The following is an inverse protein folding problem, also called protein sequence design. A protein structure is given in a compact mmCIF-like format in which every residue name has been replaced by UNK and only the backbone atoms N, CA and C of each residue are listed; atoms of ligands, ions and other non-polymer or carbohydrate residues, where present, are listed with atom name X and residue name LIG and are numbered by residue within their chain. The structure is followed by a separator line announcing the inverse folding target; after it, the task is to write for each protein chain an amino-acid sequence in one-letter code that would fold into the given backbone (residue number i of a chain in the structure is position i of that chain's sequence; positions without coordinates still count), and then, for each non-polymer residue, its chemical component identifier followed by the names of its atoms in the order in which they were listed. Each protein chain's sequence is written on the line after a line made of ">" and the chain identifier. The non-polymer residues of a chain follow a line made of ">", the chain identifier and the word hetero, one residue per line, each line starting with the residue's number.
data_IF_068631016670
#
_entry.id   IF_068631016670
#
_cell.length_a   1.000
_cell.length_b   1.000
_cell.length_c   1.000
_cell.angle_alpha   90.00
_cell.angle_beta   90.00
_cell.angle_gamma   90.00
#
_symmetry.space_group_name_H-M   'P 1'
#
loop_
_entity.id
_entity.type
_entity.pdbx_description
1 polymer ?
#
# COMPACT_ATOMS: atom_id res chain seq x y z
N UNK A 1 12.80 22.67 17.67
CA UNK A 1 12.89 22.09 16.84
C UNK A 1 11.71 21.75 16.77
N UNK A 2 10.35 21.93 15.95
CA UNK A 2 9.61 21.26 15.32
C UNK A 2 9.52 19.63 14.71
N UNK A 3 8.52 18.48 14.93
CA UNK A 3 8.50 17.22 14.73
C UNK A 3 9.31 17.86 12.71
N UNK A 4 8.26 18.60 12.80
CA UNK A 4 7.98 18.76 10.94
C UNK A 4 8.96 18.86 10.15
N UNK A 5 9.73 20.41 11.09
CA UNK A 5 10.85 20.62 10.11
C UNK A 5 12.07 19.44 10.11
N UNK A 6 12.04 18.87 10.75
CA UNK A 6 13.09 17.49 11.39
C UNK A 6 12.81 16.78 10.23
N UNK A 7 11.39 16.38 10.06
CA UNK A 7 10.70 15.19 9.00
C UNK A 7 11.13 16.17 7.25
N UNK A 8 11.04 17.40 7.68
CA UNK A 8 11.45 18.21 6.08
C UNK A 8 12.83 18.07 5.70
N UNK A 9 13.83 17.85 6.83
CA UNK A 9 15.24 17.73 6.59
C UNK A 9 15.53 16.25 5.89
N UNK A 10 15.03 15.35 7.07
CA UNK A 10 15.23 14.14 6.50
C UNK A 10 14.76 13.59 5.39
N UNK A 11 13.32 14.00 4.88
CA UNK A 11 13.19 13.85 3.41
C UNK A 11 14.14 14.26 2.57
N UNK A 12 14.54 16.07 2.43
CA UNK A 12 15.73 16.35 1.77
C UNK A 12 16.93 15.44 1.74
N UNK A 13 17.52 14.83 2.57
CA UNK A 13 18.41 14.32 3.09
C UNK A 13 18.39 12.73 2.09
N UNK A 14 17.28 12.06 2.59
CA UNK A 14 16.57 10.23 2.18
C UNK A 14 16.43 10.70 1.38
N UNK A 15 15.32 11.42 0.75
CA UNK A 15 14.54 11.37 -1.14
C UNK A 15 14.04 10.33 -0.83
N UNK A 16 13.06 10.19 -0.01
CA UNK A 16 11.82 8.81 0.45
C UNK A 16 10.85 8.94 -0.70
N UNK A 17 10.48 7.81 -1.56
CA UNK A 17 10.09 7.91 -2.52
C UNK A 17 8.54 8.12 -1.89
N UNK A 18 8.24 6.86 -0.63
CA UNK A 18 6.79 6.73 0.12
C UNK A 18 7.04 7.30 1.29
N UNK A 19 6.43 8.12 2.12
CA UNK A 19 6.23 8.61 3.51
C UNK A 19 4.76 8.54 4.25
N UNK A 20 5.06 6.99 5.67
CA UNK A 20 3.67 7.17 6.06
C UNK A 20 4.08 7.72 6.97
N UNK A 21 3.09 8.42 7.95
CA UNK A 21 3.43 9.22 9.50
C UNK A 21 1.86 8.85 9.67
N UNK A 22 2.22 8.67 10.90
CA UNK A 22 0.87 8.65 12.35
C UNK A 22 0.88 9.58 13.29
N UNK A 23 -0.65 9.78 13.90
CA UNK A 23 -0.14 10.88 14.49
C UNK A 23 -0.34 12.20 14.21
N UNK A 24 -0.43 12.60 13.26
CA UNK A 24 -1.01 14.05 12.41
C UNK A 24 -1.25 15.14 13.26
N UNK A 25 -2.27 15.08 13.80
CA UNK A 25 -2.96 15.79 14.70
C UNK A 25 -2.61 15.58 16.31
N UNK A 26 -2.72 16.66 16.93
CA UNK A 26 -2.32 16.49 18.44
C UNK A 26 -3.23 16.12 18.98
N UNK A 27 -2.94 15.46 20.08
CA UNK A 27 -4.14 14.95 21.39
C UNK A 27 -5.04 15.77 21.63
N UNK A 28 -4.76 17.06 22.08
CA UNK A 28 -5.64 18.24 22.60
C UNK A 28 -6.14 19.24 21.15
N UNK A 29 -6.89 18.70 20.48
CA UNK A 29 -7.94 19.40 19.31
C UNK A 29 -8.61 20.30 20.10
N UNK A 30 -8.29 21.27 20.73
CA UNK A 30 -9.38 22.69 21.16
C UNK A 30 -9.03 23.62 19.93
N UNK A 31 -9.65 23.13 18.91
CA UNK A 31 -9.93 24.34 17.71
C UNK A 31 -8.46 24.16 16.59
N UNK A 32 -8.02 23.15 16.40
CA UNK A 32 -7.51 23.31 15.31
C UNK A 32 -7.38 22.47 14.13
N UNK A 33 -7.87 23.69 13.37
CA UNK A 33 -8.08 22.69 11.97
C UNK A 33 -6.83 23.02 11.36
N UNK A 34 -5.93 22.44 10.34
CA UNK A 34 -4.91 22.06 10.05
C UNK A 34 -4.87 21.96 8.36
N UNK A 35 -4.61 23.51 7.92
CA UNK A 35 -5.18 23.39 6.69
C UNK A 35 -4.38 22.16 5.36
N UNK A 36 -4.68 22.40 4.24
CA UNK A 36 -3.94 21.51 3.29
C UNK A 36 -2.75 22.33 3.40
N UNK A 37 -2.17 23.09 3.23
CA UNK A 37 -0.89 23.62 3.16
C UNK A 37 0.01 23.42 4.58
N UNK A 38 -0.83 23.09 5.78
CA UNK A 38 0.68 22.74 6.34
C UNK A 38 0.90 20.89 6.24
N UNK A 39 -0.30 20.09 5.65
CA UNK A 39 -0.08 18.72 5.27
C UNK A 39 1.70 19.03 4.26
N UNK A 40 1.10 19.87 3.08
CA UNK A 40 1.61 19.70 1.62
C UNK A 40 3.03 19.58 2.11
N UNK A 41 4.12 18.91 1.15
CA UNK A 41 5.42 18.60 1.13
C UNK A 41 5.76 18.73 -0.18
N UNK A 42 7.01 19.17 -0.51
CA UNK A 42 7.34 20.13 -2.08
C UNK A 42 7.77 18.85 -2.36
N UNK A 43 7.31 18.03 -3.80
CA UNK A 43 8.02 17.59 -4.52
C UNK A 43 6.85 15.86 -4.45
N UNK A 44 5.98 16.64 -3.38
CA UNK A 44 4.79 14.79 -2.67
C UNK A 44 3.39 14.96 -3.09
N UNK A 45 2.77 14.60 -3.56
CA UNK A 45 1.66 14.47 -3.19
C UNK A 45 1.47 13.59 -1.85
N UNK A 46 -0.14 14.15 -1.50
CA UNK A 46 -0.33 13.81 0.31
C UNK A 46 -1.89 13.35 -0.14
N UNK A 47 -1.77 11.87 0.72
CA UNK A 47 -3.63 11.32 0.80
C UNK A 47 -3.51 11.09 2.59
N UNK A 48 -4.94 11.61 3.02
CA UNK A 48 -5.19 11.64 4.61
C UNK A 48 -6.65 11.56 4.24
N UNK A 49 -7.54 11.00 5.56
CA UNK A 49 -9.39 11.18 5.04
C UNK A 49 -9.09 12.57 5.85
N UNK A 50 -10.59 12.51 5.54
CA UNK A 50 -10.71 14.37 5.95
C UNK A 50 -10.53 14.72 7.55
N UNK A 51 -10.14 15.71 7.82
CA UNK A 51 -9.70 16.13 9.25
C UNK A 51 -10.53 16.60 9.57
N UNK A 52 -11.54 17.38 9.18
CA UNK A 52 -13.23 18.50 10.15
C UNK A 52 -13.56 17.30 10.41
N UNK A 53 -13.80 17.74 11.56
CA UNK A 53 -14.35 17.30 13.19
C UNK A 53 -13.90 15.81 13.03
N UNK A 54 -12.69 15.60 12.95
CA UNK A 54 -12.20 14.23 12.69
C UNK A 54 -11.51 14.31 14.31
N UNK A 55 -12.42 13.04 15.09
CA UNK A 55 -12.04 12.56 16.73
C UNK A 55 -11.03 11.63 16.95
N UNK A 56 -9.47 11.82 16.83
CA UNK A 56 -8.30 10.90 16.20
C UNK A 56 -6.53 11.93 16.36
N UNK A 57 -5.68 10.85 15.93
CA UNK A 57 -4.85 11.64 15.79
C UNK A 57 -4.48 11.53 14.49
N UNK A 58 -5.14 10.45 13.44
CA UNK A 58 -5.17 10.77 12.05
C UNK A 58 -3.36 10.12 11.73
N UNK A 59 -3.68 9.36 10.33
CA UNK A 59 -2.68 9.01 9.28
C UNK A 59 -2.42 9.53 7.99
N UNK A 60 -1.49 9.73 7.69
CA UNK A 60 -1.09 10.52 6.07
C UNK A 60 0.07 9.57 5.40
N UNK A 61 -0.17 9.51 4.14
CA UNK A 61 0.62 8.75 2.70
C UNK A 61 0.99 9.81 2.40
N UNK A 62 2.34 10.36 1.74
CA UNK A 62 3.17 10.93 0.89
C UNK A 62 3.91 9.72 0.19
N UNK A 63 3.36 10.64 -1.34
CA UNK A 63 3.95 9.89 -2.61
C UNK A 63 4.64 10.78 -3.30
N UNK A 64 5.91 10.68 -4.11
CA UNK A 64 6.19 11.22 -5.03
C UNK A 64 5.32 11.65 -5.94
N UNK A 65 5.55 13.48 -6.68
CA UNK A 65 4.31 13.51 -7.47
C UNK A 65 4.68 12.67 -8.69
N UNK A 66 5.95 12.08 -8.84
CA UNK A 66 5.88 10.88 -10.03
C UNK A 66 5.48 9.29 -9.81
N UNK A 67 4.68 9.29 -8.79
CA UNK A 67 4.18 7.72 -8.60
C UNK A 67 2.95 8.19 -9.03
N UNK A 68 2.43 6.85 -9.91
CA UNK A 68 1.07 7.41 -9.40
C UNK A 68 0.16 6.69 -8.63
N UNK A 69 0.04 7.30 -7.86
CA UNK A 69 -0.83 6.83 -6.65
C UNK A 69 -2.08 7.16 -6.40
N UNK A 70 -3.22 6.66 -6.13
CA UNK A 70 -4.74 6.88 -5.89
C UNK A 70 -4.99 6.72 -4.67
N UNK A 71 -5.77 7.24 -4.03
CA UNK A 71 -6.57 7.24 -2.70
C UNK A 71 -7.55 5.92 -3.23
N UNK A 72 -7.63 5.43 -2.06
CA UNK A 72 -8.75 4.17 -1.67
C UNK A 72 -9.53 4.75 -0.48
N UNK A 73 -10.92 5.25 -1.26
CA UNK A 73 -11.75 4.84 -0.37
C UNK A 73 -12.62 3.83 0.43
N UNK A 74 -12.16 3.89 1.85
CA UNK A 74 -13.04 3.29 2.96
C UNK A 74 -13.82 3.67 2.96
N UNK A 75 -15.53 2.89 2.44
CA UNK A 75 -16.18 3.62 3.27
C UNK A 75 -16.60 3.54 4.93
N UNK A 76 -17.16 4.18 5.62
CA UNK A 76 -17.42 4.58 7.27
C UNK A 76 -16.40 4.94 8.09
N UNK A 77 -16.62 5.29 9.61
CA UNK A 77 -16.49 5.50 10.32
C UNK A 77 -15.88 4.66 10.87
N UNK A 78 -14.14 4.12 10.88
CA UNK A 78 -13.62 2.89 11.58
C UNK A 78 -13.15 3.11 13.28
N UNK A 79 -13.54 2.04 13.25
CA UNK A 79 -13.05 2.42 15.37
C UNK A 79 -10.81 2.54 15.33
N UNK A 80 -10.35 2.25 14.09
CA UNK A 80 -8.93 2.43 13.74
C UNK A 80 -9.08 3.56 12.73
N UNK A 81 -7.46 3.85 13.02
CA UNK A 81 -7.21 5.36 12.21
C UNK A 81 -6.19 4.95 11.09
N UNK A 82 -7.04 4.49 9.84
CA UNK A 82 -6.14 4.00 8.68
C UNK A 82 -5.97 4.77 7.27
N UNK A 83 -5.58 4.75 6.65
CA UNK A 83 -5.33 5.15 5.07
C UNK A 83 -4.64 4.16 4.09
N UNK A 84 -5.70 3.86 2.87
CA UNK A 84 -4.87 2.70 2.27
C UNK A 84 -4.80 3.55 0.76
N UNK A 85 -3.91 3.68 -0.16
CA UNK A 85 -3.65 4.39 -1.30
C UNK A 85 -2.68 2.78 -2.23
N UNK A 86 -3.44 2.86 -3.47
CA UNK A 86 -3.02 2.39 -4.49
C UNK A 86 -2.07 2.52 -5.18
N UNK A 87 -1.03 1.98 -5.81
CA UNK A 87 -0.26 2.40 -6.89
C UNK A 87 -0.01 1.52 -8.26
N UNK A 88 -0.65 2.17 -9.06
CA UNK A 88 -0.23 1.28 -10.62
C UNK A 88 0.59 1.35 -10.96
N UNK A 89 1.53 1.06 -11.52
CA UNK A 89 2.79 1.07 -13.15
C UNK A 89 2.17 0.31 -14.09
N UNK A 90 2.68 0.96 -15.56
CA UNK A 90 2.21 -0.17 -16.01
C UNK A 90 3.02 -1.49 -16.82
N UNK A 91 2.62 -2.59 -16.61
CA UNK A 91 3.10 -3.93 -16.90
C UNK A 91 4.09 -4.09 -15.59
N UNK A 92 3.59 -3.16 -14.45
CA UNK A 92 4.07 -3.93 -12.68
C UNK A 92 3.23 -4.30 -11.89
N UNK A 93 3.63 -5.20 -10.79
CA UNK A 93 2.71 -5.39 -9.80
C UNK A 93 1.51 -4.64 -9.30
N UNK A 94 0.67 -4.48 -9.04
CA UNK A 94 -0.65 -3.50 -8.13
C UNK A 94 0.05 -3.62 -7.12
N UNK A 95 0.45 -2.26 -6.09
CA UNK A 95 0.89 -2.34 -4.94
C UNK A 95 -0.45 -1.56 -3.91
N UNK A 96 -0.82 -2.48 -3.20
CA UNK A 96 -1.62 -1.51 -1.90
C UNK A 96 -0.65 -1.21 -0.54
N UNK A 97 -0.76 0.49 -0.58
CA UNK A 97 0.16 0.74 0.85
C UNK A 97 -1.12 1.17 1.83
N UNK A 98 -1.45 0.64 2.79
CA UNK A 98 -2.15 0.63 4.12
C UNK A 98 -1.58 1.45 5.12
N UNK A 99 -1.07 2.34 5.87
CA UNK A 99 -0.99 2.99 7.00
C UNK A 99 -2.23 2.78 8.52
N UNK A 100 -1.68 2.28 9.18
CA UNK A 100 -2.60 2.25 10.33
C UNK A 100 -2.09 2.98 11.89
N UNK A 101 -3.04 3.79 12.44
CA UNK A 101 -3.14 4.23 13.94
C UNK A 101 -4.15 3.73 14.54
N UNK A 102 -3.64 2.76 15.51
CA UNK A 102 -4.61 2.02 16.88
C UNK A 102 -3.91 2.95 18.09
N UNK A 103 -4.82 3.91 18.66
CA UNK A 103 -4.72 4.24 20.21
C UNK A 103 -4.46 3.16 21.06
N UNK A 104 -3.75 3.21 21.86
CA UNK A 104 -3.13 2.48 23.11
C UNK A 104 -4.79 2.04 23.59
N UNK A 105 -5.40 3.31 24.15
CA UNK A 105 -6.51 3.26 25.03
C UNK A 105 -7.81 2.26 24.21
N UNK A 106 -7.58 1.72 22.97
CA UNK A 106 -8.60 1.24 22.18
C UNK A 106 -8.54 -0.29 22.50
N UNK A 107 -9.03 -0.50 23.24
CA UNK A 107 -9.52 -2.12 23.77
C UNK A 107 -10.48 -2.62 23.35
N UNK A 108 -11.37 -2.20 22.30
CA UNK A 108 -13.23 -2.62 22.13
C UNK A 108 -12.61 -3.47 21.04
N UNK A 109 -13.77 -4.32 21.42
CA UNK A 109 -14.30 -5.91 20.60
C UNK A 109 -13.99 -5.29 19.04
N UNK A 110 -14.26 -4.46 18.73
CA UNK A 110 -14.99 -3.76 17.35
C UNK A 110 -13.53 -3.44 17.05
N UNK A 111 -12.37 -2.74 17.51
CA UNK A 111 -11.31 -2.85 16.99
C UNK A 111 -10.80 -3.59 16.74
N UNK A 112 -10.98 -4.63 17.33
CA UNK A 112 -10.01 -6.29 16.93
C UNK A 112 -10.97 -6.66 15.71
N UNK A 113 -12.25 -6.47 15.49
CA UNK A 113 -12.37 -7.17 14.55
C UNK A 113 -11.81 -6.22 13.45
N UNK A 114 -12.07 -5.10 13.14
CA UNK A 114 -11.74 -4.17 11.93
C UNK A 114 -10.42 -4.32 11.76
N UNK A 115 -9.42 -4.66 12.74
CA UNK A 115 -8.48 -4.79 12.31
C UNK A 115 -8.06 -6.22 11.41
N UNK A 116 -8.75 -7.33 11.95
CA UNK A 116 -8.79 -8.63 11.10
C UNK A 116 -9.38 -8.52 10.26
N UNK A 117 -10.68 -7.51 9.92
CA UNK A 117 -11.18 -7.00 8.44
C UNK A 117 -10.55 -6.15 8.10
N UNK A 118 -9.71 -5.45 7.92
CA UNK A 118 -8.58 -5.03 7.15
C UNK A 118 -7.44 -5.82 6.47
N UNK A 119 -7.16 -6.98 7.60
CA UNK A 119 -6.12 -7.72 7.13
C UNK A 119 -7.22 -9.02 6.04
N UNK A 120 -8.19 -8.78 6.52
CA UNK A 120 -9.15 -9.77 5.47
C UNK A 120 -9.63 -8.82 3.92
N UNK A 121 -9.55 -8.11 4.41
CA UNK A 121 -10.19 -6.59 3.34
C UNK A 121 -9.47 -6.77 1.86
N UNK A 122 -7.30 -6.89 2.75
CA UNK A 122 -6.69 -6.63 1.57
C UNK A 122 -6.53 -7.90 0.72
N UNK A 123 -7.63 -9.29 1.72
CA UNK A 123 -7.21 -10.47 0.79
C UNK A 123 -8.89 -10.79 0.10
N UNK A 124 -10.17 -10.39 0.07
CA UNK A 124 -11.32 -10.83 0.62
C UNK A 124 -11.85 -9.51 -0.52
N UNK A 125 -12.39 -9.90 -1.78
CA UNK A 125 -13.05 -9.19 -2.51
C UNK A 125 -12.90 -8.01 -3.77
N UNK A 126 -12.84 -8.71 -5.04
CA UNK A 126 -12.30 -8.22 -5.95
C UNK A 126 -11.21 -6.96 -6.30
N UNK A 127 -10.51 -6.71 -5.62
CA UNK A 127 -9.22 -5.58 -5.39
C UNK A 127 -8.09 -5.85 -5.61
N UNK A 128 -7.56 -6.50 -7.47
CA UNK A 128 -6.85 -7.58 -7.97
C UNK A 128 -5.44 -6.22 -7.43
N UNK A 129 -4.83 -6.97 -6.19
CA UNK A 129 -2.77 -6.03 -5.60
C UNK A 129 -2.67 -7.39 -5.37
N UNK A 130 -1.26 -7.24 -6.29
CA UNK A 130 -0.49 -7.83 -6.24
C UNK A 130 0.33 -8.31 -5.22
N UNK A 131 1.05 -7.01 -4.45
CA UNK A 131 1.47 -6.86 -3.64
C UNK A 131 0.68 -5.87 -2.67
N UNK A 132 1.16 -5.85 -1.26
CA UNK A 132 0.89 -5.52 -0.04
C UNK A 132 1.90 -4.53 0.97
N UNK A 133 1.07 -3.58 1.37
CA UNK A 133 2.03 -2.99 2.43
C UNK A 133 1.38 -2.46 3.18
N UNK A 134 1.39 -3.50 4.60
CA UNK A 134 0.92 -2.57 5.70
C UNK A 134 1.75 -1.91 7.14
N UNK A 135 1.58 -0.85 7.30
CA UNK A 135 2.42 0.24 8.58
C UNK A 135 2.10 0.82 9.04
N UNK A 136 2.78 1.01 10.41
CA UNK A 136 2.10 1.75 11.02
C UNK A 136 2.18 1.73 12.92
N UNK A 137 1.58 2.36 13.42
CA UNK A 137 1.88 2.47 15.02
C UNK A 137 0.25 1.24 15.58
N UNK A 138 0.65 -0.25 16.18
CA UNK A 138 -0.59 -1.15 16.54
C UNK A 138 -0.99 -0.68 17.67
N UNK A 139 0.02 -0.41 18.28
CA UNK A 139 -0.09 -0.42 19.76
C UNK A 139 -0.02 -1.43 20.87
N UNK A 140 0.37 -2.19 20.33
CA UNK A 140 -0.19 -3.67 20.75
C UNK A 140 0.72 -4.50 21.16
N UNK A 141 1.57 -4.32 22.24
CA UNK A 141 2.88 -4.94 22.82
C UNK A 141 3.09 -6.07 23.36
N UNK A 142 2.04 -7.13 23.85
CA UNK A 142 2.04 -8.10 24.61
C UNK A 142 1.90 -9.44 23.39
N UNK A 143 2.95 -9.05 22.42
CA UNK A 143 3.49 -10.24 21.38
C UNK A 143 4.50 -9.97 21.52
N UNK A 144 5.40 -11.29 20.90
CA UNK A 144 6.87 -11.48 20.92
C UNK A 144 6.93 -11.89 19.33
N UNK A 145 7.23 -10.86 18.84
CA UNK A 145 7.26 -11.17 17.48
C UNK A 145 8.85 -11.61 16.80
N UNK A 146 9.62 -12.10 17.57
CA UNK A 146 10.74 -12.95 17.48
C UNK A 146 10.55 -14.42 17.68
N UNK A 147 9.26 -14.85 18.06
CA UNK A 147 8.97 -16.02 18.31
C UNK A 147 7.26 -16.27 17.81
N UNK A 148 6.94 -15.20 17.19
CA UNK A 148 5.07 -15.16 16.92
C UNK A 148 4.12 -15.09 17.97
N UNK A 149 4.64 -15.31 19.13
CA UNK A 149 3.59 -16.27 20.19
C UNK A 149 3.25 -14.65 20.96
N UNK A 150 1.89 -14.97 21.85
CA UNK A 150 1.46 -14.16 22.73
C UNK A 150 1.08 -15.12 24.33
N UNK A 151 1.27 -14.55 25.46
CA UNK A 151 1.02 -15.32 26.39
C UNK A 151 -0.74 -15.27 27.03
N UNK A 152 -1.34 -14.63 26.26
CA UNK A 152 -2.16 -13.76 26.46
C UNK A 152 -3.47 -15.39 25.82
N UNK A 153 -4.81 -15.10 26.40
CA UNK A 153 -6.13 -15.94 25.95
C UNK A 153 -6.44 -16.08 25.04
N UNK A 154 -7.37 -16.88 24.18
CA UNK A 154 -7.64 -16.38 22.71
C UNK A 154 -8.63 -15.41 22.60
N UNK A 155 -9.19 -14.90 23.32
CA UNK A 155 -9.90 -13.47 23.02
C UNK A 155 -9.55 -12.41 23.18
N UNK A 156 -8.48 -12.35 23.70
CA UNK A 156 -7.13 -11.14 23.74
C UNK A 156 -6.88 -10.32 22.63
N UNK A 157 -6.90 -9.32 22.47
CA UNK A 157 -6.30 -8.26 21.48
C UNK A 157 -5.02 -8.50 20.38
N UNK A 158 -4.14 -9.02 21.37
CA UNK A 158 -2.87 -9.64 20.90
C UNK A 158 -3.08 -10.89 20.45
N UNK A 159 -3.69 -11.89 20.91
CA UNK A 159 -3.69 -13.43 20.64
C UNK A 159 -4.64 -12.94 18.86
N UNK A 160 -6.02 -12.39 18.82
CA UNK A 160 -6.67 -12.23 17.27
C UNK A 160 -5.63 -11.68 16.40
N UNK A 161 -5.06 -10.76 16.57
CA UNK A 161 -4.48 -9.95 15.98
C UNK A 161 -3.31 -10.44 15.53
N UNK A 162 -2.85 -11.54 16.52
CA UNK A 162 -1.59 -12.40 15.56
C UNK A 162 -1.86 -13.26 14.72
N UNK A 163 -3.45 -13.81 15.56
CA UNK A 163 -4.29 -15.38 14.35
C UNK A 163 -4.47 -14.35 13.18
N UNK A 164 -4.98 -13.14 13.36
CA UNK A 164 -5.29 -12.47 11.63
C UNK A 164 -4.58 -12.41 10.87
N UNK A 165 -3.56 -12.30 11.71
CA UNK A 165 -2.18 -11.56 10.86
C UNK A 165 -2.08 -13.11 9.79
N UNK A 166 -1.63 -14.22 10.28
CA UNK A 166 -1.25 -15.38 10.34
C UNK A 166 -1.82 -16.38 9.05
N UNK A 167 -3.85 -16.17 9.16
CA UNK A 167 -4.64 -16.53 8.89
C UNK A 167 -4.45 -15.54 7.26
N UNK A 168 -4.20 -14.64 7.31
CA UNK A 168 -4.33 -13.42 6.29
C UNK A 168 -2.60 -13.59 5.51
N UNK A 169 -1.87 -14.68 5.71
CA UNK A 169 -0.58 -14.83 5.15
C UNK A 169 0.23 -13.64 5.36
N UNK A 170 0.24 -12.64 6.26
CA UNK A 170 0.97 -11.46 5.82
C UNK A 170 2.00 -12.09 6.85
N UNK A 171 3.54 -11.26 6.59
CA UNK A 171 5.12 -11.25 7.05
C UNK A 171 4.91 -10.18 8.07
N UNK A 172 5.28 -10.43 9.30
CA UNK A 172 5.89 -8.78 9.61
C UNK A 172 7.57 -8.78 9.44
N UNK A 173 7.58 -8.02 9.41
CA UNK A 173 9.52 -7.45 9.09
C UNK A 173 10.12 -6.80 10.48
N UNK A 174 9.43 -6.03 11.46
CA UNK A 174 10.25 -5.36 12.32
C UNK A 174 11.00 -6.01 13.70
N UNK A 175 11.97 -6.19 14.33
CA UNK A 175 12.51 -7.64 15.28
C UNK A 175 12.77 -6.79 16.14
N UNK A 176 12.92 -5.26 16.07
CA UNK A 176 13.48 -4.70 17.11
C UNK A 176 12.98 -3.45 17.85
N UNK A 177 12.76 -2.98 19.01
CA UNK A 177 12.09 -2.33 19.36
C UNK A 177 11.37 -1.13 18.96
N UNK A 178 10.86 -0.36 18.63
CA UNK A 178 10.43 0.63 17.81
C UNK A 178 10.02 1.77 18.77
N UNK A 179 9.42 1.76 19.78
CA UNK A 179 9.46 3.09 20.73
C UNK A 179 10.20 2.14 22.22
N UNK A 180 10.88 3.23 22.29
CA UNK A 180 11.99 3.87 23.70
C UNK A 180 11.73 4.63 24.30
N UNK A 181 11.42 4.84 25.42
CA UNK A 181 11.12 5.87 26.51
C UNK A 181 12.11 6.05 28.05
N UNK A 182 12.68 6.47 28.29
CA UNK A 182 13.43 6.74 29.30
C UNK A 182 12.95 5.31 30.39
N UNK A 183 11.59 5.52 31.18
CA UNK A 183 11.05 4.82 32.19
C UNK A 183 10.18 3.96 31.48
N UNK A 184 9.74 3.45 30.26
CA UNK A 184 9.08 2.85 29.89
C UNK A 184 9.43 1.59 29.19
N UNK A 185 8.61 0.28 29.95
CA UNK A 185 9.42 -0.91 28.79
C UNK A 185 9.87 -1.22 27.15
N UNK A 186 11.01 -0.82 26.81
CA UNK A 186 10.55 -1.14 25.15
C UNK A 186 9.81 -2.10 24.40
N UNK A 187 9.17 -1.44 23.94
CA UNK A 187 8.11 -2.55 22.73
C UNK A 187 8.33 -2.35 21.40
N UNK A 188 7.94 -3.16 20.65
CA UNK A 188 8.00 -3.33 19.32
C UNK A 188 6.15 -2.58 18.81
N UNK A 189 6.04 -1.43 18.58
CA UNK A 189 4.37 -0.67 18.46
C UNK A 189 4.66 -0.58 17.43
N UNK A 190 5.43 -0.13 16.11
CA UNK A 190 5.62 0.17 15.23
C UNK A 190 5.33 -1.36 14.07
N UNK A 191 4.98 -1.67 13.28
CA UNK A 191 5.20 -2.78 12.34
C UNK A 191 5.07 -2.19 11.21
N UNK A 192 5.34 -3.79 10.47
CA UNK A 192 5.59 -3.45 8.99
C UNK A 192 5.18 -4.78 8.46
N UNK A 193 3.65 -4.67 7.61
CA UNK A 193 3.49 -6.09 7.58
C UNK A 193 3.29 -6.55 5.63
N UNK A 194 4.08 -7.03 5.11
CA UNK A 194 4.13 -8.01 3.29
C UNK A 194 3.32 -9.12 3.52
N UNK A 195 2.57 -9.23 1.71
CA UNK A 195 1.76 -10.75 1.79
C UNK A 195 3.24 -11.54 1.47
N UNK A 196 4.34 -11.03 1.03
CA UNK A 196 5.94 -11.55 0.23
C UNK A 196 7.04 -11.66 1.26
N UNK A 197 8.01 -12.63 1.43
CA UNK A 197 8.80 -12.57 2.46
C UNK A 197 9.97 -10.95 1.93
N UNK A 198 9.85 -11.44 0.58
CA UNK A 198 11.23 -10.47 -0.33
C UNK A 198 10.47 -9.32 -0.17
N UNK A 199 10.05 -8.75 0.17
CA UNK A 199 9.46 -7.17 -0.21
C UNK A 199 9.98 -6.19 0.22
N UNK A 200 11.13 -6.40 1.65
CA UNK A 200 11.41 -5.73 2.32
C UNK A 200 12.83 -5.81 2.45
N UNK A 201 13.81 -4.71 1.97
CA UNK A 201 15.14 -4.44 2.14
C UNK A 201 15.83 -3.71 3.27
N UNK A 202 17.14 -4.03 3.86
CA UNK A 202 17.41 -2.85 4.53
C UNK A 202 16.60 -1.86 5.44
N UNK A 203 15.97 -2.70 5.90
CA UNK A 203 15.12 -2.11 7.03
C UNK A 203 16.51 -1.06 8.52
N UNK A 204 16.12 -0.21 8.33
CA UNK A 204 16.87 0.85 9.41
C UNK A 204 16.10 1.04 10.52
N UNK A 205 16.15 1.53 11.44
CA UNK A 205 15.72 2.19 12.57
C UNK A 205 16.78 3.74 13.00
N UNK A 206 15.81 4.56 12.39
CA UNK A 206 16.72 5.95 12.27
C UNK A 206 16.01 6.65 14.01
N UNK A 207 17.00 7.76 14.15
CA UNK A 207 16.53 8.23 15.58
C UNK A 207 15.18 9.02 15.34
N UNK A 208 14.87 9.42 16.30
CA UNK A 208 12.96 9.50 16.74
C UNK A 208 13.31 11.20 16.40
N UNK A 209 12.37 11.62 15.33
CA UNK A 209 11.97 13.03 15.28
C UNK A 209 11.28 13.73 16.87
N UNK A 210 12.27 15.07 16.67
CA UNK A 210 12.37 15.96 17.86
C UNK A 210 12.41 15.42 19.18
N UNK A 211 11.06 14.84 19.84
CA UNK A 211 10.85 14.72 21.00
C UNK A 211 9.60 13.32 20.86
N UNK A 212 9.88 12.79 19.91
CA UNK A 212 9.36 11.41 19.91
C UNK A 212 9.91 10.79 20.54
N UNK A 213 8.73 9.68 21.09
CA UNK A 213 9.81 8.29 21.70
C UNK A 213 9.47 7.13 20.77
N UNK A 214 9.09 7.10 19.92
CA UNK A 214 9.08 6.24 18.29
C UNK A 214 10.37 6.49 17.42
N UNK A 215 10.78 5.51 17.24
CA UNK A 215 11.71 5.88 15.67
C UNK A 215 11.55 6.22 14.61
N UNK A 216 12.55 5.90 13.69
CA UNK A 216 11.81 6.60 12.30
C UNK A 216 12.07 5.48 11.69
N UNK A 217 11.48 4.62 10.95
CA UNK A 217 11.19 3.11 10.18
C UNK A 217 11.55 3.53 8.67
N UNK A 218 13.11 3.04 8.51
CA UNK A 218 13.19 3.58 6.88
C UNK A 218 14.09 2.00 5.92
N UNK A 219 13.23 2.00 4.81
CA UNK A 219 13.78 0.33 3.81
C UNK A 219 13.60 0.70 3.03
N UNK A 220 13.76 -0.22 2.21
CA UNK A 220 13.73 -0.23 0.61
C UNK A 220 12.56 -1.81 0.28
N UNK A 221 11.29 -1.08 -0.40
CA UNK A 221 9.89 -1.79 -0.67
C UNK A 221 10.86 -2.62 -2.17
N UNK A 222 10.77 -3.65 -2.22
CA UNK A 222 11.03 -4.11 -3.59
C UNK A 222 9.25 -4.57 -4.23
N UNK A 223 9.14 -3.41 -5.61
CA UNK A 223 7.82 -4.11 -5.86
C UNK A 223 8.20 -4.55 -7.13
N UNK A 224 9.00 -5.46 -7.55
CA UNK A 224 9.15 -5.67 -9.09
C UNK A 224 8.83 -6.94 -8.48
N UNK A 225 8.26 -7.87 -9.54
CA UNK A 225 8.65 -9.39 -9.36
C UNK A 225 9.62 -9.61 -10.00
N UNK A 226 10.63 -10.48 -10.17
CA UNK A 226 11.32 -11.24 -10.78
C UNK A 226 10.92 -11.58 -11.73
N UNK A 227 10.11 -10.38 -12.95
CA UNK A 227 10.12 -11.09 -14.33
C UNK A 227 10.93 -10.95 -15.04
N UNK A 228 11.53 -12.10 -16.04
CA UNK A 228 12.42 -12.23 -17.03
C UNK A 228 11.63 -10.83 -17.94
N UNK A 229 12.92 -10.34 -18.19
CA UNK A 229 12.63 -9.13 -19.50
C UNK A 229 11.39 -9.44 -20.20
N UNK A 230 10.54 -8.93 -19.51
CA UNK A 230 9.34 -8.77 -20.42
C UNK A 230 9.50 -7.33 -21.30
N UNK A 231 9.57 -7.74 -22.75
CA UNK A 231 9.45 -7.12 -23.76
C UNK A 231 8.08 -6.81 -23.92
N UNK A 232 7.83 -5.88 -23.54
CA UNK A 232 6.19 -5.74 -23.19
C UNK A 232 5.49 -5.45 -24.56
N UNK A 233 4.52 -6.39 -25.36
CA UNK A 233 3.94 -6.29 -26.74
C UNK A 233 2.70 -5.79 -26.14
N UNK A 234 3.06 -4.50 -26.30
CA UNK A 234 1.66 -3.22 -26.41
C UNK A 234 0.45 -3.81 -27.66
N UNK A 235 -1.03 -4.54 -27.57
CA UNK A 235 -2.02 -4.45 -28.30
C UNK A 235 -1.97 -3.49 -29.18
N UNK A 236 -2.24 -3.33 -30.62
CA UNK A 236 -2.44 -2.35 -31.76
C UNK A 236 -3.24 -2.41 -31.96
N UNK A 237 -4.71 -2.31 -30.97
CA UNK A 237 -6.08 -2.11 -31.20
C UNK A 237 -6.37 -1.33 -32.79
N UNK A 238 -5.90 -0.26 -32.89
CA UNK A 238 -6.18 0.23 -34.00
C UNK A 238 -5.42 -0.49 -35.40
N UNK A 239 -4.41 -1.75 -35.44
CA UNK A 239 -4.78 -2.71 -36.62
C UNK A 239 -5.10 -3.69 -36.35
N UNK A 240 -6.18 -4.27 -35.35
CA UNK A 240 -6.81 -5.42 -35.44
C UNK A 240 -8.05 -5.69 -36.03
N UNK A 241 -7.91 -7.08 -36.35
CA UNK A 241 -8.56 -7.34 -37.77
C UNK A 241 -10.03 -7.35 -36.56
N UNK A 242 -10.83 -6.70 -36.77
CA UNK A 242 -12.20 -6.59 -36.37
C UNK A 242 -12.87 -7.58 -36.65
N UNK A 243 -13.13 -7.63 -38.18
CA UNK A 243 -13.91 -8.78 -38.89
C UNK A 243 -13.44 -10.10 -38.64
N UNK A 244 -12.61 -10.22 -38.89
CA UNK A 244 -12.13 -11.51 -38.05
C UNK A 244 -13.09 -12.40 -36.80
N UNK A 245 -12.71 -11.11 -35.94
CA UNK A 245 -12.59 -10.82 -34.23
C UNK A 245 -14.49 -11.46 -34.26
N UNK A 246 -15.23 -10.54 -35.02
CA UNK A 246 -16.90 -10.76 -35.27
C UNK A 246 -17.10 -12.13 -35.30
N UNK A 247 -16.44 -12.82 -36.61
CA UNK A 247 -17.27 -13.64 -36.95
C UNK A 247 -16.57 -14.94 -35.91
N UNK A 248 -15.44 -14.90 -35.24
CA UNK A 248 -15.19 -16.11 -34.19
C UNK A 248 -16.19 -16.04 -33.37
N UNK A 249 -16.49 -14.83 -32.71
CA UNK A 249 -17.04 -14.32 -31.57
C UNK A 249 -18.90 -14.29 -31.39
N UNK A 250 -19.33 -14.90 -32.60
CA UNK A 250 -20.50 -15.23 -33.44
C UNK A 250 -20.45 -16.38 -33.75
N UNK A 251 -19.03 -17.07 -33.66
CA UNK A 251 -19.48 -18.24 -33.99
C UNK A 251 -19.58 -19.40 -32.53
N UNK A 252 -19.58 -18.97 -31.60
CA UNK A 252 -19.30 -19.48 -30.11
C UNK A 252 -20.95 -19.98 -30.40
N UNK A 253 -20.78 -20.74 -29.33
CA UNK A 253 -22.44 -21.05 -28.70
C UNK A 253 -22.61 -20.48 -27.31
N UNK A 254 -22.62 -19.30 -27.26
CA UNK A 254 -22.74 -18.66 -25.79
C UNK A 254 -23.61 -19.05 -24.79
N UNK A 255 -24.67 -19.55 -25.06
CA UNK A 255 -25.69 -20.55 -24.07
C UNK A 255 -25.15 -22.03 -23.42
N UNK A 256 -24.35 -22.21 -24.26
CA UNK A 256 -23.27 -23.53 -24.09
C UNK A 256 -22.03 -22.82 -22.65
N UNK A 257 -21.20 -21.99 -23.11
CA UNK A 257 -20.32 -21.32 -22.65
C UNK A 257 -20.33 -20.81 -21.67
N UNK A 258 -21.77 -20.44 -21.43
CA UNK A 258 -22.00 -19.44 -20.02
C UNK A 258 -22.87 -20.01 -19.21
N UNK A 259 -22.77 -21.83 -19.09
CA UNK A 259 -23.65 -22.26 -18.49
C UNK A 259 -22.74 -22.70 -18.00
N UNK A 260 -21.78 -23.13 -17.52
CA UNK A 260 -20.65 -23.32 -16.94
C UNK A 260 -20.41 -22.70 -15.44
N UNK A 261 -21.24 -23.59 -14.16
CA UNK A 261 -21.05 -23.16 -12.66
C UNK A 261 -21.80 -21.23 -12.65
N UNK A 262 -21.70 -20.74 -11.34
CA UNK A 262 -22.23 -19.34 -11.31
C UNK A 262 -21.83 -18.80 -11.59
N UNK A 263 -22.30 -17.02 -11.22
CA UNK A 263 -22.03 -16.07 -12.23
C UNK A 263 -21.06 -15.51 -12.67
N UNK A 264 -19.96 -16.05 -11.48
CA UNK A 264 -18.50 -15.84 -11.22
C UNK A 264 -17.57 -16.37 -12.54
N UNK A 265 -17.85 -17.81 -12.31
CA UNK A 265 -17.56 -19.05 -13.20
C UNK A 265 -17.51 -18.27 -14.81
N UNK A 266 -19.04 -18.30 -14.94
CA UNK A 266 -19.95 -17.99 -16.44
C UNK A 266 -18.82 -16.17 -16.87
N UNK A 267 -18.45 -15.54 -15.63
CA UNK A 267 -18.14 -14.89 -16.32
C UNK A 267 -16.18 -14.42 -16.70
N UNK A 268 -15.39 -15.29 -15.42
CA UNK A 268 -14.47 -15.70 -15.98
C UNK A 268 -14.22 -16.24 -17.51
N UNK A 269 -15.10 -17.10 -17.57
CA UNK A 269 -15.33 -17.83 -18.90
C UNK A 269 -15.15 -16.94 -20.53
N UNK A 270 -16.62 -15.79 -19.90
CA UNK A 270 -16.63 -14.91 -20.73
C UNK A 270 -15.43 -14.47 -20.90
N UNK A 271 -14.67 -13.78 -20.60
CA UNK A 271 -13.75 -12.75 -20.31
C UNK A 271 -12.33 -13.89 -21.35
N UNK A 272 -12.15 -15.27 -20.80
CA UNK A 272 -11.10 -15.79 -21.13
C UNK A 272 -11.05 -15.96 -22.59
N UNK A 273 -12.78 -15.88 -23.67
CA UNK A 273 -13.10 -16.36 -24.74
C UNK A 273 -12.54 -14.84 -25.39
N UNK A 274 -12.84 -13.44 -24.72
CA UNK A 274 -12.53 -12.60 -25.57
C UNK A 274 -11.12 -12.09 -25.30
N UNK A 275 -10.30 -12.45 -24.75
CA UNK A 275 -9.09 -12.16 -24.65
C UNK A 275 -8.14 -12.97 -25.10
N UNK A 276 -8.94 -14.37 -25.94
CA UNK A 276 -8.18 -15.08 -26.61
C UNK A 276 -8.43 -14.89 -27.96
N UNK A 277 -9.52 -14.48 -28.41
CA UNK A 277 -10.15 -13.78 -29.45
C UNK A 277 -9.22 -12.57 -29.63
N UNK A 278 -8.98 -11.60 -29.01
CA UNK A 278 -8.30 -10.35 -29.17
C UNK A 278 -6.68 -10.81 -29.62
N UNK A 279 -5.82 -11.33 -28.35
CA UNK A 279 -4.92 -11.96 -28.92
C UNK A 279 -4.22 -13.01 -30.19
N UNK A 280 -5.05 -13.39 -30.50
CA UNK A 280 -5.25 -14.06 -31.93
C UNK A 280 -5.11 -12.99 -33.02
N UNK A 281 -5.81 -11.61 -33.02
CA UNK A 281 -6.11 -11.11 -34.18
C UNK A 281 -6.16 -9.63 -34.31
N UNK A 282 -5.23 -9.49 -32.46
CA UNK A 282 -4.84 -8.10 -32.64
C UNK A 282 -3.24 -7.87 -32.37
N UNK A 283 -2.73 -7.52 -33.59
CA UNK A 283 -1.31 -7.65 -33.71
C UNK A 283 -0.45 -6.49 -32.31
N UNK A 284 0.37 -7.17 -31.96
CA UNK A 284 1.38 -6.66 -30.69
C UNK A 284 2.92 -5.66 -31.40
N UNK A 285 2.77 -4.43 -30.62
CA UNK A 285 4.16 -3.42 -30.70
C UNK A 285 4.82 -3.85 -30.00
N UNK A 286 6.70 -4.52 -30.45
CA UNK A 286 7.29 -4.92 -29.23
C UNK A 286 8.09 -3.25 -29.52
N UNK A 287 8.14 -2.81 -27.72
CA UNK A 287 9.34 -1.46 -27.47
C UNK A 287 10.09 -1.99 -28.09
N UNK A 288 10.78 -0.98 -28.76
CA UNK A 288 12.27 -0.98 -29.06
C UNK A 288 12.93 0.07 -28.36
N UNK A 289 14.09 -0.58 -27.61
CA UNK A 289 14.94 0.58 -26.60
C UNK A 289 15.43 1.46 -27.50
N UNK A 290 14.74 2.49 -27.61
CA UNK A 290 15.77 3.61 -28.30
C UNK A 290 16.32 4.09 -27.35
N UNK A 291 17.83 3.96 -26.93
CA UNK A 291 18.56 5.05 -26.42
C UNK A 291 18.36 6.96 -27.06
N UNK A 292 17.92 7.17 -25.65
CA UNK A 292 17.67 9.06 -26.01
C UNK A 292 19.58 9.34 -26.51
N UNK A 293 19.56 9.53 -27.61
CA UNK A 293 20.96 10.28 -27.99
C UNK A 293 20.39 11.72 -27.38
N UNK A 294 21.26 12.02 -26.48
CA UNK A 294 21.61 13.41 -25.92
C UNK A 294 21.70 14.08 -26.98
N UNK A 295 21.13 15.26 -26.94
CA UNK A 295 21.42 16.41 -28.03
C UNK A 295 22.72 17.25 -27.79
N UNK A 296 23.88 17.15 -28.69
CA UNK A 296 25.29 17.95 -28.39
C UNK A 296 24.48 19.30 -27.45
N UNK A 297 25.32 19.99 -26.34
CA UNK A 297 25.26 20.76 -26.17
C UNK A 297 25.49 22.13 -27.15
N UNK A 298 24.97 23.15 -27.21
CA UNK A 298 25.37 24.36 -27.66
C UNK A 298 25.56 25.33 -27.01
N UNK A 299 27.09 25.62 -27.19
CA UNK A 299 27.37 26.86 -26.91
C UNK A 299 27.75 27.71 -27.76
N UNK A 300 27.75 29.21 -27.54
CA UNK A 300 27.61 30.50 -28.29
C UNK A 300 28.22 31.04 -27.39
N UNK A 301 29.70 31.09 -27.68
CA UNK A 301 30.47 32.64 -27.56
C UNK A 301 29.69 33.66 -28.98
N UNK A 302 29.63 34.62 -28.03
CA UNK A 302 30.39 35.88 -28.36
C UNK A 302 29.42 37.21 -27.55
#
# INVERSE_FOLDING_TARGET
>A
MNKRDELKFLIKEENYDIIAVTEVLPKNKKNVQIGEEELKLDGYNHFHKDFTDYNGRGCIIYTKESIPAYFIDQKDKSFIEDISVGIQCLNQPKLLITCIYRSPSNNDQRCIQELQETFEKTNIGGTHYDLKLIMGDFNIKDINWQNETTTHEYDHLSTKFLEAARDSFLIQHVQDFTRSRNSDTPAILDLIFTNEEGMIENLEHKPPLGKSDHDVLSFNLKCTNQARPCQSEKPCFFKGDYDTIKTKLSSFDWEQELCAGGIEDSWERFTDIIQDTIKENIPVRKSSTHKFRHPHGWTTQH
#
